data_IF_685961232103
#
_entry.id   IF_685961232103
#
_cell.length_a   1.000
_cell.length_b   1.000
_cell.length_c   1.000
_cell.angle_alpha   90.00
_cell.angle_beta   90.00
_cell.angle_gamma   90.00
#
_symmetry.space_group_name_H-M   'P 1'
#
loop_
_entity.id
_entity.type
_entity.pdbx_description
1 polymer ?
#
# COMPACT_ATOMS: atom_id res chain seq x y z
N UNK A 1 28.49 21.86 -5.29
CA UNK A 1 28.39 20.02 -4.06
C UNK A 1 29.18 19.18 -5.14
N UNK A 2 30.30 18.72 -4.69
CA UNK A 2 31.08 17.75 -5.19
C UNK A 2 30.40 16.88 -5.07
N UNK A 3 30.74 15.48 -5.91
CA UNK A 3 29.34 14.63 -6.10
C UNK A 3 30.09 13.66 -5.46
N UNK A 4 31.06 13.38 -4.73
CA UNK A 4 31.27 13.04 -3.18
C UNK A 4 30.01 13.44 -1.64
N UNK A 5 29.78 14.66 -1.48
CA UNK A 5 28.78 15.58 -0.80
C UNK A 5 27.63 14.65 -1.13
N UNK A 6 27.23 14.85 -2.67
CA UNK A 6 25.75 14.43 -2.86
C UNK A 6 25.52 12.84 -2.18
N UNK A 7 26.32 12.17 -2.70
CA UNK A 7 26.45 10.92 -2.19
C UNK A 7 26.48 10.39 -0.66
N UNK A 8 26.62 11.47 0.02
CA UNK A 8 26.92 11.44 1.23
C UNK A 8 25.59 11.75 2.21
N UNK A 9 24.70 12.84 1.58
CA UNK A 9 23.84 13.34 1.71
C UNK A 9 22.67 12.11 1.29
N UNK A 10 22.62 11.67 0.01
CA UNK A 10 21.78 10.28 -0.15
C UNK A 10 21.97 9.21 0.99
N UNK A 11 22.79 8.72 1.45
CA UNK A 11 23.31 7.63 1.92
C UNK A 11 22.87 8.21 3.41
N UNK A 12 22.93 9.77 4.42
CA UNK A 12 22.55 9.79 5.43
C UNK A 12 20.69 9.95 5.30
N UNK A 13 20.39 10.25 4.59
CA UNK A 13 18.50 10.29 4.10
C UNK A 13 18.22 8.56 4.18
N UNK A 14 18.87 7.91 3.37
CA UNK A 14 18.15 6.41 3.47
C UNK A 14 18.46 5.80 4.53
N UNK A 15 19.44 6.23 5.77
CA UNK A 15 19.65 5.79 6.86
C UNK A 15 18.17 6.32 7.97
N UNK A 16 18.18 7.43 7.61
CA UNK A 16 17.24 8.44 8.54
C UNK A 16 15.76 7.65 7.94
N UNK A 17 15.56 7.02 6.80
CA UNK A 17 14.86 6.19 6.10
C UNK A 17 13.95 5.03 6.76
N UNK A 18 15.17 4.20 6.72
CA UNK A 18 15.55 3.05 7.19
C UNK A 18 15.57 2.95 9.09
N UNK A 19 15.39 3.96 9.95
CA UNK A 19 15.24 4.38 11.23
C UNK A 19 13.81 4.76 11.76
N UNK A 20 12.88 5.45 10.53
CA UNK A 20 11.91 6.07 10.51
C UNK A 20 10.60 5.00 10.55
N UNK A 21 11.18 3.71 9.30
CA UNK A 21 10.50 2.68 8.78
C UNK A 21 10.17 1.34 10.23
N UNK A 22 11.71 1.45 10.80
CA UNK A 22 11.96 0.60 11.96
C UNK A 22 10.87 1.12 13.21
N UNK A 23 11.27 2.34 13.48
CA UNK A 23 10.39 3.43 14.59
C UNK A 23 9.03 2.78 14.28
N UNK A 24 8.36 2.90 13.13
CA UNK A 24 7.14 2.41 12.58
C UNK A 24 6.49 1.32 13.18
N UNK A 25 7.83 0.07 12.28
CA UNK A 25 7.29 -1.24 12.70
C UNK A 25 7.56 -1.32 14.33
N UNK A 26 7.81 -0.99 15.39
CA UNK A 26 7.84 -0.81 16.94
C UNK A 26 6.99 -0.13 17.30
N UNK A 27 5.85 0.53 16.43
CA UNK A 27 5.15 1.56 17.00
C UNK A 27 5.23 2.59 17.72
N UNK A 28 6.29 3.15 17.60
CA UNK A 28 6.82 4.58 17.80
C UNK A 28 6.82 5.69 16.52
N UNK A 29 4.98 6.04 16.75
CA UNK A 29 4.80 6.99 15.99
C UNK A 29 4.97 8.02 16.12
N UNK A 30 5.56 8.52 17.43
CA UNK A 30 6.23 10.21 17.48
C UNK A 30 7.52 10.35 16.72
N UNK A 31 8.33 9.21 17.00
CA UNK A 31 9.63 9.30 16.28
C UNK A 31 9.83 8.96 15.20
N UNK A 32 8.90 8.22 14.29
CA UNK A 32 9.08 8.03 13.22
C UNK A 32 8.32 9.72 12.05
N UNK A 33 7.49 10.12 12.98
CA UNK A 33 6.75 11.18 12.36
C UNK A 33 8.07 12.32 12.09
N UNK A 34 8.96 12.52 13.50
CA UNK A 34 9.81 13.30 13.79
C UNK A 34 10.88 13.17 12.70
N UNK A 35 11.49 11.46 12.16
CA UNK A 35 12.25 11.70 11.47
C UNK A 35 11.72 12.17 9.94
N UNK A 36 10.76 11.54 9.73
CA UNK A 36 10.18 11.84 8.45
C UNK A 36 9.86 13.18 8.52
N UNK A 37 9.60 13.89 9.50
CA UNK A 37 9.61 15.70 9.02
C UNK A 37 11.32 16.13 8.92
N UNK A 38 12.24 15.51 9.73
CA UNK A 38 13.49 16.23 8.86
C UNK A 38 13.73 15.72 7.71
N UNK A 39 13.52 14.61 7.08
CA UNK A 39 14.05 14.49 5.63
C UNK A 39 13.26 14.69 5.41
N UNK A 40 11.92 15.49 5.18
CA UNK A 40 11.31 16.38 4.09
C UNK A 40 12.05 17.64 4.37
N UNK A 41 12.39 18.25 5.33
CA UNK A 41 12.61 19.81 5.76
C UNK A 41 14.35 19.64 4.68
N UNK A 42 14.79 18.55 5.08
CA UNK A 42 16.45 18.11 4.54
C UNK A 42 15.81 18.32 2.90
N UNK A 43 14.77 17.10 2.69
CA UNK A 43 14.70 17.31 1.00
C UNK A 43 14.37 18.89 0.27
N UNK A 44 13.74 19.11 0.89
CA UNK A 44 13.56 21.21 0.96
C UNK A 44 14.73 21.58 0.69
N UNK A 45 15.44 22.02 1.79
CA UNK A 45 16.76 22.80 1.73
C UNK A 45 17.90 22.55 0.43
N UNK A 46 17.72 21.46 0.00
CA UNK A 46 18.44 20.53 -0.76
C UNK A 46 17.95 20.49 -2.13
N UNK A 47 16.48 21.81 -2.68
CA UNK A 47 16.03 21.70 -3.55
C UNK A 47 15.69 19.42 -4.16
N UNK A 48 15.04 19.00 -3.53
CA UNK A 48 15.38 17.45 -3.84
C UNK A 48 13.61 17.15 -3.67
N UNK A 49 12.92 17.88 -3.90
CA UNK A 49 11.60 17.98 -4.54
C UNK A 49 10.69 16.88 -5.12
N UNK A 50 11.43 16.57 -5.77
CA UNK A 50 10.93 14.82 -6.63
C UNK A 50 10.98 13.80 -5.45
N UNK A 51 11.55 13.78 -4.61
CA UNK A 51 11.73 12.41 -3.55
C UNK A 51 10.58 12.89 -2.55
N UNK A 52 9.85 14.36 -2.38
CA UNK A 52 9.42 14.33 -1.53
C UNK A 52 7.63 13.70 -1.17
N UNK A 53 7.51 13.23 -2.48
CA UNK A 53 6.05 12.41 -2.58
C UNK A 53 6.44 11.19 -1.51
N UNK A 54 7.21 10.32 -1.86
CA UNK A 54 7.19 9.09 -0.76
C UNK A 54 7.40 9.27 0.44
N UNK A 55 8.03 10.77 1.11
CA UNK A 55 8.39 10.73 2.82
C UNK A 55 6.97 11.95 2.85
N UNK A 56 6.15 12.64 2.15
CA UNK A 56 4.90 13.01 2.44
C UNK A 56 3.67 12.03 2.91
N UNK A 57 3.66 10.90 1.54
CA UNK A 57 2.73 9.60 1.91
C UNK A 57 3.23 8.85 3.42
N UNK A 58 4.61 8.37 3.46
CA UNK A 58 5.08 8.37 5.05
C UNK A 58 4.48 8.65 6.07
N UNK A 59 4.27 10.01 6.17
CA UNK A 59 3.82 11.07 6.93
C UNK A 59 2.37 10.69 7.19
N UNK A 60 2.05 10.82 5.80
CA UNK A 60 0.30 10.38 6.25
C UNK A 60 -0.12 9.11 6.76
N UNK A 61 0.97 7.90 6.17
CA UNK A 61 0.93 6.23 7.19
C UNK A 61 1.03 6.45 8.62
N UNK A 62 1.65 7.83 8.79
CA UNK A 62 1.86 7.66 10.23
C UNK A 62 0.43 8.32 10.95
N UNK A 63 -0.09 9.31 10.12
CA UNK A 63 -1.23 9.82 10.73
C UNK A 63 -2.49 9.20 11.09
N UNK A 64 -2.77 8.35 9.48
CA UNK A 64 -3.77 6.82 9.82
C UNK A 64 -3.59 6.29 10.75
N UNK A 65 -2.00 5.71 11.09
CA UNK A 65 -2.34 4.75 11.80
C UNK A 65 -2.40 5.62 13.18
N UNK A 66 -2.37 6.93 13.28
CA UNK A 66 -2.73 7.59 14.57
C UNK A 66 -4.54 7.70 14.56
N UNK A 67 -5.10 7.26 13.96
CA UNK A 67 -6.43 7.81 13.22
C UNK A 67 -6.95 8.99 12.74
N UNK A 68 -5.41 9.82 12.82
CA UNK A 68 -5.86 11.42 12.39
C UNK A 68 -6.08 11.40 10.89
N UNK A 69 -7.14 10.84 10.36
CA UNK A 69 -7.32 10.93 8.91
C UNK A 69 -7.12 12.08 8.14
N UNK A 70 -7.80 13.60 8.76
CA UNK A 70 -7.68 14.89 8.00
C UNK A 70 -7.00 15.08 8.09
N UNK A 71 -5.47 15.07 8.84
CA UNK A 71 -3.85 15.37 8.72
C UNK A 71 -3.66 14.19 7.61
N UNK A 72 -3.84 13.05 7.61
CA UNK A 72 -3.06 12.43 6.57
C UNK A 72 -3.93 12.52 5.45
N UNK A 73 -4.82 13.06 5.01
CA UNK A 73 -5.60 13.74 3.68
C UNK A 73 -4.99 14.77 3.15
N UNK A 74 -4.64 15.72 4.29
CA UNK A 74 -3.73 16.69 3.94
C UNK A 74 -2.40 16.49 3.24
N UNK A 75 -1.86 15.57 4.21
CA UNK A 75 -0.13 15.39 3.59
C UNK A 75 -0.47 14.02 2.00
N UNK A 76 -1.52 13.56 1.61
CA UNK A 76 -2.04 12.71 0.45
C UNK A 76 -2.29 13.91 -0.22
N UNK A 77 -2.89 15.06 0.10
CA UNK A 77 -2.86 15.99 -1.09
C UNK A 77 -1.82 16.62 -1.57
N UNK A 78 -0.96 17.48 -0.55
CA UNK A 78 0.11 17.45 -0.93
C UNK A 78 1.46 16.77 -1.30
N UNK A 79 1.65 15.28 -1.48
CA UNK A 79 2.06 14.33 -2.07
C UNK A 79 1.52 14.47 -3.75
N UNK A 80 0.03 14.57 -3.73
CA UNK A 80 -0.21 14.59 -5.19
C UNK A 80 -0.07 15.96 -6.15
N UNK A 81 0.23 16.85 -5.60
CA UNK A 81 0.91 17.63 -6.27
C UNK A 81 2.00 17.58 -7.05
N UNK A 82 2.83 16.82 -6.46
CA UNK A 82 4.34 16.62 -6.96
C UNK A 82 4.22 15.56 -8.04
N UNK A 83 4.47 15.87 -9.16
CA UNK A 83 4.34 15.20 -10.47
C UNK A 83 4.74 13.72 -10.26
N UNK A 84 6.31 13.97 -9.74
CA UNK A 84 6.98 12.57 -9.57
C UNK A 84 5.85 11.33 -9.07
N UNK A 85 5.36 11.50 -8.01
CA UNK A 85 4.55 10.38 -7.24
C UNK A 85 3.48 9.68 -8.63
N UNK A 86 2.84 10.70 -9.58
CA UNK A 86 2.09 10.42 -10.61
C UNK A 86 2.28 9.63 -11.80
N UNK A 87 4.00 9.35 -11.74
CA UNK A 87 4.72 9.35 -13.20
C UNK A 87 5.01 7.93 -13.32
N UNK A 88 4.78 7.04 -12.04
CA UNK A 88 5.09 5.37 -12.14
C UNK A 88 3.35 4.99 -11.96
N UNK A 89 2.72 3.87 -12.73
CA UNK A 89 1.10 3.19 -12.15
C UNK A 89 1.84 3.12 -10.72
N UNK A 90 2.64 2.16 -10.29
CA UNK A 90 2.65 1.59 -8.75
C UNK A 90 2.41 3.13 -8.03
N UNK A 91 3.46 3.99 -7.78
CA UNK A 91 3.58 5.23 -7.14
C UNK A 91 1.63 6.09 -7.05
N UNK A 92 0.87 6.43 -8.76
CA UNK A 92 -0.27 6.63 -8.73
C UNK A 92 -1.05 5.70 -8.12
N UNK A 93 -1.06 4.32 -7.93
CA UNK A 93 -1.76 3.29 -7.16
C UNK A 93 -1.61 3.48 -5.89
N UNK A 94 -0.28 3.99 -4.77
CA UNK A 94 -0.11 3.63 -4.15
C UNK A 94 -0.83 5.05 -2.65
N UNK A 95 -0.31 6.54 -3.75
CA UNK A 95 -1.40 7.48 -3.63
C UNK A 95 -2.74 7.37 -3.40
N UNK A 96 -3.34 6.85 -4.80
CA UNK A 96 -4.88 6.61 -4.11
C UNK A 96 -5.55 5.98 -3.35
N UNK A 97 -4.31 4.91 -3.08
CA UNK A 97 -4.76 3.48 -1.86
C UNK A 97 -4.75 4.21 -0.20
N UNK A 98 -3.81 5.02 -0.40
CA UNK A 98 -3.80 5.97 1.08
C UNK A 98 -4.76 6.35 1.08
N UNK A 99 -5.52 7.22 0.20
CA UNK A 99 -7.00 8.26 -0.05
C UNK A 99 -7.95 7.70 0.53
N UNK A 100 -7.92 6.42 -0.31
CA UNK A 100 -9.39 5.69 -0.38
C UNK A 100 -8.90 4.68 1.05
N UNK A 101 -8.11 4.74 1.38
CA UNK A 101 -8.17 4.00 3.24
C UNK A 101 -8.64 4.97 4.19
N UNK A 102 -8.10 6.47 3.87
CA UNK A 102 -8.73 7.15 4.84
C UNK A 102 -10.11 8.08 4.43
N UNK A 103 -10.85 7.96 3.55
CA UNK A 103 -11.99 8.15 3.42
C UNK A 103 -12.93 6.70 3.33
N UNK A 104 -12.21 5.46 3.22
CA UNK A 104 -13.36 4.59 3.83
C UNK A 104 -13.05 4.20 5.68
N UNK A 105 -12.42 5.05 6.03
CA UNK A 105 -12.37 4.79 7.38
C UNK A 105 -12.65 6.32 8.36
N UNK A 106 -12.84 7.10 7.29
CA UNK A 106 -14.12 8.27 7.36
C UNK A 106 -15.47 8.02 6.97
N UNK A 107 -15.80 6.32 6.84
CA UNK A 107 -17.14 6.60 6.54
C UNK A 107 -17.58 6.83 5.43
N UNK A 108 -16.82 7.71 4.59
CA UNK A 108 -17.06 8.02 2.76
C UNK A 108 -16.73 6.66 2.20
N UNK A 109 -17.36 5.78 2.03
CA UNK A 109 -17.38 4.47 1.46
C UNK A 109 -17.43 4.30 -0.37
N UNK A 110 -18.57 5.07 -0.71
CA UNK A 110 -18.95 5.19 -1.95
C UNK A 110 -17.35 5.99 -2.96
N UNK A 111 -17.25 7.04 -2.40
CA UNK A 111 -15.96 7.79 -2.88
C UNK A 111 -15.28 6.99 -2.77
N UNK A 112 -14.22 6.25 -1.62
CA UNK A 112 -13.20 5.72 -1.43
C UNK A 112 -13.54 4.35 -2.71
N UNK A 113 -14.29 3.63 -2.73
CA UNK A 113 -14.74 2.75 -3.85
C UNK A 113 -14.58 3.53 -5.37
N UNK A 114 -14.97 4.39 -5.59
CA UNK A 114 -14.79 5.37 -6.78
C UNK A 114 -13.51 5.54 -7.19
N UNK A 115 -12.66 6.06 -6.45
CA UNK A 115 -11.16 6.36 -6.64
C UNK A 115 -10.75 5.53 -7.10
N UNK A 116 -10.81 4.23 -6.10
CA UNK A 116 -10.07 2.96 -6.56
C UNK A 116 -10.79 1.71 -7.94
N UNK A 117 -11.37 2.10 -8.02
CA UNK A 117 -12.23 1.58 -9.50
C UNK A 117 -11.93 2.42 -10.63
N UNK A 118 -11.75 3.69 -10.25
CA UNK A 118 -10.56 4.71 -11.22
C UNK A 118 -9.32 4.27 -11.69
N UNK A 119 -8.77 3.88 -10.86
CA UNK A 119 -6.90 3.57 -10.72
C UNK A 119 -7.08 2.46 -11.10
N UNK A 120 -7.97 1.39 -11.10
CA UNK A 120 -7.91 0.06 -11.63
C UNK A 120 -7.87 0.15 -13.30
N UNK A 121 -8.84 0.99 -13.86
CA UNK A 121 -9.17 1.36 -14.89
C UNK A 121 -8.19 1.88 -16.13
N UNK A 122 -6.87 2.41 -15.32
CA UNK A 122 -6.11 2.90 -16.06
C UNK A 122 -4.59 2.66 -15.43
N UNK A 123 -4.43 1.88 -14.77
CA UNK A 123 -3.12 1.29 -14.07
C UNK A 123 -3.06 -0.15 -14.73
N UNK A 124 -1.88 -0.14 -15.00
CA UNK A 124 -1.27 -1.00 -15.92
C UNK A 124 -0.11 -2.04 -15.01
N UNK A 125 0.10 -1.70 -13.92
CA UNK A 125 1.37 -2.56 -13.16
C UNK A 125 0.06 -3.60 -12.53
N UNK A 126 0.12 -4.94 -12.42
CA UNK A 126 -0.31 -6.28 -12.47
C UNK A 126 -0.33 -6.22 -10.47
N UNK A 127 0.84 -5.70 -10.02
CA UNK A 127 1.39 -6.03 -8.63
C UNK A 127 0.18 -5.05 -7.78
N UNK A 128 0.01 -3.53 -8.42
CA UNK A 128 -0.37 -2.33 -7.58
C UNK A 128 -1.71 -2.35 -7.97
N UNK A 129 -1.99 -3.15 -9.31
CA UNK A 129 -3.80 -3.90 -9.54
C UNK A 129 -4.20 -5.01 -8.04
N UNK A 130 -3.57 -5.73 -8.13
CA UNK A 130 -3.75 -6.75 -7.17
C UNK A 130 -3.90 -6.10 -5.86
N UNK A 131 -3.45 -5.66 -5.41
CA UNK A 131 -2.83 -4.51 -4.06
C UNK A 131 -4.55 -3.75 -3.65
N UNK A 132 -4.83 -3.31 -5.24
CA UNK A 132 -5.85 -2.44 -5.03
C UNK A 132 -7.62 -3.14 -4.95
N UNK A 133 -6.95 -4.32 -5.81
CA UNK A 133 -8.10 -5.02 -5.63
C UNK A 133 -8.33 -6.14 -4.06
N UNK A 134 -7.63 -6.51 -3.58
CA UNK A 134 -7.24 -6.45 -2.20
C UNK A 134 -8.15 -5.56 -0.85
N UNK A 135 -7.60 -4.72 -1.20
CA UNK A 135 -8.31 -3.39 -0.57
C UNK A 135 -10.22 -3.66 -1.06
N UNK A 136 -10.13 -3.32 -2.04
CA UNK A 136 -11.84 -3.35 -2.49
C UNK A 136 -12.54 -4.63 -1.75
N UNK A 137 -11.89 -5.82 -1.76
CA UNK A 137 -11.98 -7.28 -1.07
C UNK A 137 -12.98 -6.89 0.56
N UNK A 138 -11.73 -6.14 1.21
CA UNK A 138 -11.48 -5.96 2.23
C UNK A 138 -13.11 -4.84 2.75
N UNK A 139 -12.96 -3.72 2.06
CA UNK A 139 -14.42 -2.85 1.23
C UNK A 139 -15.82 -3.55 1.32
N UNK A 140 -15.43 -4.51 0.61
CA UNK A 140 -17.18 -5.68 0.41
C UNK A 140 -17.52 -6.56 1.57
N UNK A 141 -16.11 -7.22 2.32
CA UNK A 141 -16.61 -8.26 2.90
C UNK A 141 -17.51 -7.01 4.02
N UNK A 142 -17.03 -6.39 4.75
CA UNK A 142 -17.49 -5.50 5.70
C UNK A 142 -18.82 -4.73 5.33
N UNK A 143 -19.14 -4.84 3.95
CA UNK A 143 -20.35 -4.18 3.23
C UNK A 143 -21.23 -5.63 3.07
N UNK A 144 -20.97 -6.69 3.60
CA UNK A 144 -21.12 -8.05 3.50
C UNK A 144 -21.80 -8.43 1.75
N UNK A 145 -21.21 -7.52 0.95
CA UNK A 145 -21.42 -8.01 -0.59
C UNK A 145 -20.63 -9.30 -1.30
N UNK A 146 -20.80 -10.47 -0.85
CA UNK A 146 -20.17 -11.18 -0.82
C UNK A 146 -19.85 -11.48 -2.68
N UNK A 147 -20.91 -11.74 -3.45
CA UNK A 147 -20.80 -11.50 -4.83
C UNK A 147 -19.25 -10.60 -5.59
N UNK A 148 -19.34 -8.95 -4.71
CA UNK A 148 -18.26 -8.52 -5.23
C UNK A 148 -17.09 -8.67 -4.59
N UNK A 149 -17.01 -9.21 -3.18
CA UNK A 149 -15.63 -9.78 -2.55
C UNK A 149 -15.25 -11.02 -3.42
N UNK A 150 -15.79 -11.79 -3.54
CA UNK A 150 -15.27 -13.08 -4.24
C UNK A 150 -14.79 -12.56 -5.67
N UNK A 151 -15.16 -11.54 -6.54
CA UNK A 151 -14.80 -11.37 -7.93
C UNK A 151 -13.51 -10.33 -7.80
N UNK A 152 -13.39 -9.68 -6.87
CA UNK A 152 -11.79 -8.73 -6.24
C UNK A 152 -10.85 -9.78 -5.84
N UNK A 153 -11.32 -10.38 -4.97
CA UNK A 153 -10.20 -11.27 -4.39
C UNK A 153 -9.52 -12.73 -5.64
N UNK A 154 -10.77 -12.88 -6.25
CA UNK A 154 -10.02 -14.00 -7.38
C UNK A 154 -9.15 -12.96 -8.57
N UNK A 155 -9.54 -11.60 -8.70
CA UNK A 155 -9.10 -10.78 -9.49
C UNK A 155 -7.75 -10.34 -8.88
N UNK A 156 -7.36 -10.01 -7.64
CA UNK A 156 -6.65 -9.73 -7.11
C UNK A 156 -5.13 -10.89 -7.16
N UNK A 157 -5.55 -12.52 -6.54
CA UNK A 157 -4.79 -13.96 -7.35
C UNK A 157 -4.32 -13.34 -8.61
N UNK A 158 -4.81 -13.36 -9.65
CA UNK A 158 -4.73 -13.43 -11.17
C UNK A 158 -3.67 -12.18 -11.34
N UNK A 159 -4.05 -11.38 -10.90
CA UNK A 159 -2.74 -9.70 -10.86
C UNK A 159 -1.57 -10.35 -10.45
N UNK A 160 -1.76 -10.75 -8.98
CA UNK A 160 -0.18 -11.35 -8.16
C UNK A 160 0.52 -12.46 -8.65
N UNK A 161 -0.46 -13.40 -9.21
CA UNK A 161 0.37 -14.07 -10.28
C UNK A 161 0.84 -14.32 -11.14
N UNK A 162 0.03 -13.45 -12.04
CA UNK A 162 0.92 -12.59 -13.72
C UNK A 162 2.12 -11.99 -13.23
N UNK A 163 2.05 -10.84 -12.07
CA UNK A 163 3.24 -10.29 -11.57
C UNK A 163 4.37 -10.98 -11.28
N UNK A 164 3.84 -12.41 -11.06
CA UNK A 164 5.31 -12.97 -10.58
C UNK A 164 5.21 -12.90 -8.85
N UNK A 165 4.38 -11.95 -8.29
CA UNK A 165 4.63 -11.74 -6.75
C UNK A 165 4.23 -13.08 -5.61
N UNK A 166 4.63 -13.95 -5.68
CA UNK A 166 4.62 -15.27 -4.86
C UNK A 166 4.38 -14.48 -2.93
N UNK A 167 4.55 -13.84 -2.69
CA UNK A 167 4.39 -12.93 -1.50
C UNK A 167 3.01 -12.58 -1.18
N UNK A 168 2.59 -12.13 -2.35
CA UNK A 168 1.54 -11.06 -2.49
C UNK A 168 0.15 -11.97 -2.59
N UNK A 169 0.74 -13.27 -3.64
CA UNK A 169 -0.65 -14.26 -3.85
C UNK A 169 -0.28 -15.22 -3.08
N UNK A 170 0.10 -15.56 -1.93
CA UNK A 170 0.38 -16.33 -0.98
C UNK A 170 -0.86 -15.82 -0.02
N UNK A 171 -0.56 -14.50 0.15
CA UNK A 171 -1.52 -13.49 0.98
C UNK A 171 -2.75 -13.33 0.75
N UNK A 172 -3.38 -13.33 -0.55
CA UNK A 172 -3.74 -13.19 -1.56
C UNK A 172 -5.36 -15.05 -1.50
N UNK A 173 -4.62 -15.72 -1.20
CA UNK A 173 -4.94 -16.96 -1.63
C UNK A 173 -5.13 -17.58 -0.20
N UNK A 174 -4.41 -16.95 0.72
CA UNK A 174 -4.87 -17.04 2.74
C UNK A 174 -5.67 -16.49 2.95
N UNK A 175 -6.19 -15.41 2.66
CA UNK A 175 -7.75 -14.69 2.47
C UNK A 175 -8.38 -14.88 2.02
N UNK A 176 -8.38 -15.55 1.05
CA UNK A 176 -9.56 -16.65 -0.02
C UNK A 176 -9.97 -17.55 0.66
N UNK A 177 -9.06 -18.55 1.43
CA UNK A 177 -9.43 -19.75 2.11
C UNK A 177 -10.15 -19.25 3.29
N UNK A 178 -10.13 -18.16 3.97
CA UNK A 178 -10.30 -17.72 5.15
C UNK A 178 -11.86 -17.30 4.26
N UNK A 179 -12.32 -16.71 3.60
CA UNK A 179 -13.41 -16.51 3.26
C UNK A 179 -14.37 -17.76 2.66
N UNK A 180 -13.53 -18.64 2.20
CA UNK A 180 -14.41 -19.90 1.61
C UNK A 180 -14.60 -20.59 3.34
N UNK A 181 -13.88 -21.04 3.96
CA UNK A 181 -14.37 -21.36 5.44
C UNK A 181 -15.45 -20.58 5.95
N UNK A 182 -15.22 -19.27 6.28
CA UNK A 182 -16.52 -18.52 6.86
C UNK A 182 -17.73 -18.68 5.97
N UNK A 183 -18.00 -18.92 4.60
CA UNK A 183 -19.17 -19.27 3.55
C UNK A 183 -19.25 -20.34 3.80
N UNK A 184 -18.47 -21.92 4.29
CA UNK A 184 -18.93 -23.36 4.73
C UNK A 184 -18.28 -23.55 3.25
N UNK A 185 -17.68 -23.49 2.12
CA UNK A 185 -17.30 -23.54 1.35
C UNK A 185 -15.93 -24.11 1.10
N UNK A 186 -15.50 -25.08 2.23
CA UNK A 186 -14.26 -25.61 2.91
C UNK A 186 -13.33 -26.06 1.46
N UNK A 187 -14.16 -27.53 0.87
CA UNK A 187 -13.79 -27.59 -0.43
C UNK A 187 -12.67 -26.97 -1.45
N UNK A 188 -12.81 -25.51 -1.76
CA UNK A 188 -11.97 -24.16 -1.83
C UNK A 188 -11.17 -23.71 -1.20
N UNK A 189 -11.11 -23.44 -0.33
CA UNK A 189 -10.36 -23.50 1.26
C UNK A 189 -8.95 -23.85 1.18
N UNK A 190 -9.13 -25.24 1.15
CA UNK A 190 -8.40 -26.90 0.93
C UNK A 190 -7.46 -26.42 -0.36
N UNK A 191 -8.12 -26.12 -1.29
CA UNK A 191 -7.54 -25.86 -2.54
C UNK A 191 -6.54 -24.62 -2.75
N UNK A 192 -7.01 -23.65 -2.38
CA UNK A 192 -6.21 -22.57 -1.80
C UNK A 192 -5.15 -22.62 -0.82
N UNK A 193 -5.26 -23.45 0.04
CA UNK A 193 -4.24 -24.02 1.27
C UNK A 193 -3.16 -25.04 0.92
N UNK A 194 -3.72 -25.62 -0.02
CA UNK A 194 -3.04 -26.60 -0.78
C UNK A 194 -1.72 -25.28 -1.74
N UNK A 195 -2.53 -24.36 -2.63
CA UNK A 195 -1.87 -23.69 -3.54
C UNK A 195 -0.56 -23.09 -2.98
N UNK A 196 -0.88 -22.80 -1.33
CA UNK A 196 0.10 -21.87 -0.65
C UNK A 196 1.26 -22.60 -0.15
N UNK A 197 0.81 -24.09 0.37
CA UNK A 197 2.20 -25.32 0.65
C UNK A 197 2.33 -25.43 -0.65
N UNK A 198 1.97 -25.33 -1.83
CA UNK A 198 2.94 -25.68 -3.33
C UNK A 198 3.77 -24.26 -3.24
N UNK A 199 3.42 -23.34 -3.02
CA UNK A 199 4.37 -22.05 -3.64
C UNK A 199 5.62 -21.88 -2.39
N UNK A 200 5.24 -22.07 -1.16
CA UNK A 200 6.08 -22.20 0.19
C UNK A 200 7.18 -22.81 -0.32
N UNK A 201 6.77 -24.43 -0.75
CA UNK A 201 7.95 -25.51 -1.41
C UNK A 201 8.88 -25.26 -2.17
N UNK A 202 8.31 -24.26 -3.27
CA UNK A 202 9.18 -23.92 -4.59
C UNK A 202 9.66 -22.69 -4.22
N UNK A 203 9.58 -22.03 -2.83
CA UNK A 203 10.09 -20.89 -2.88
C UNK A 203 11.07 -20.19 -1.85
N UNK A 204 12.03 -21.37 -1.75
CA UNK A 204 13.01 -21.51 -0.33
C UNK A 204 13.11 -19.82 0.16
N UNK A 205 12.97 -19.67 1.48
CA UNK A 205 13.46 -17.93 1.74
C UNK A 205 12.69 -17.01 1.61
N UNK A 206 11.25 -17.75 1.42
CA UNK A 206 10.12 -16.73 1.69
C UNK A 206 9.45 -16.99 3.20
#
# INVERSE_FOLDING_TARGET
MGRSEVKQIADILHEMDMRAAMALNECRLDDALNIYHEILKAQQQLKLEQFSGHTLLNIANIYMAMEAYSEALHYIDEAEKLKTIQRCDEDSANLQMFRSNCLYKMNQVSEAENILLKELKKNKDRRACGKIQLMLYSYYMDAKKNSKARSSIDSAINNFKTAGDNNELIRALNCRADYFTAVGQNVYAELDRSAVNNLVKNTPGL
#
